data_IF_261909510490
#
_entry.id   IF_261909510490
#
_cell.length_a   1.000
_cell.length_b   1.000
_cell.length_c   1.000
_cell.angle_alpha   90.00
_cell.angle_beta   90.00
_cell.angle_gamma   90.00
#
_symmetry.space_group_name_H-M   'P 1'
#
loop_
_entity.id
_entity.type
_entity.pdbx_description
1 polymer ?
#
# COMPACT_ATOMS: atom_id res chain seq x y z
N UNK A 1 22.45 4.13 8.89
CA UNK A 1 21.92 4.92 8.47
C UNK A 1 20.55 4.67 8.54
N UNK A 2 19.69 5.71 8.72
CA UNK A 2 18.00 5.69 8.68
C UNK A 2 17.50 5.52 7.40
N UNK A 3 16.13 4.34 7.71
CA UNK A 3 15.01 3.90 7.02
C UNK A 3 13.85 4.81 6.78
N UNK A 4 14.10 5.74 7.57
CA UNK A 4 12.96 6.70 7.90
C UNK A 4 13.06 7.18 6.80
N UNK A 5 11.63 7.83 6.05
CA UNK A 5 10.89 8.58 5.00
C UNK A 5 11.96 10.17 5.84
N UNK A 6 12.08 10.63 4.50
CA UNK A 6 13.62 12.33 4.75
C UNK A 6 11.96 13.35 4.75
N UNK A 7 10.95 12.79 4.72
CA UNK A 7 10.04 14.17 3.97
C UNK A 7 8.94 13.67 3.80
N UNK A 8 7.70 14.45 4.09
CA UNK A 8 6.42 14.03 4.08
C UNK A 8 5.66 13.28 3.56
N UNK A 9 5.95 13.75 2.25
CA UNK A 9 5.70 12.66 0.87
C UNK A 9 5.67 11.46 1.06
N UNK A 10 7.08 11.45 1.59
CA UNK A 10 7.77 9.54 1.51
C UNK A 10 6.87 9.15 2.84
N UNK A 11 6.65 10.00 3.90
CA UNK A 11 6.32 9.46 4.84
C UNK A 11 4.17 9.13 4.69
N UNK A 12 3.94 9.85 3.92
CA UNK A 12 2.79 10.00 3.62
C UNK A 12 2.31 8.17 2.56
N UNK A 13 3.77 8.36 1.78
CA UNK A 13 3.54 7.08 0.83
C UNK A 13 3.57 5.54 1.54
N UNK A 14 4.32 5.94 2.76
CA UNK A 14 4.38 4.76 3.39
C UNK A 14 3.33 4.50 4.58
N UNK A 15 3.01 4.92 4.64
CA UNK A 15 1.67 5.47 5.47
C UNK A 15 0.34 4.68 4.44
N UNK A 16 0.15 5.40 3.62
CA UNK A 16 -0.90 4.84 2.39
C UNK A 16 -0.87 4.14 2.15
N UNK A 17 0.37 3.32 1.90
CA UNK A 17 0.72 2.31 1.06
C UNK A 17 0.64 0.82 1.22
N UNK A 18 1.04 1.00 3.28
CA UNK A 18 0.63 0.49 4.12
C UNK A 18 -0.75 -0.09 4.17
N UNK A 19 -1.52 0.94 4.26
CA UNK A 19 -3.12 0.93 4.49
C UNK A 19 -3.45 0.02 3.57
N UNK A 20 -2.84 0.02 1.99
CA UNK A 20 -3.56 -0.80 1.06
C UNK A 20 -3.53 -1.79 0.87
N UNK A 21 -1.82 -2.37 0.72
CA UNK A 21 -1.66 -3.36 0.89
C UNK A 21 -2.16 -4.44 2.37
N UNK A 22 -2.50 -3.72 3.10
CA UNK A 22 -2.84 -4.21 4.40
C UNK A 22 -4.77 -4.53 4.49
N UNK A 23 -5.13 -4.08 3.52
CA UNK A 23 -6.38 -4.36 3.24
C UNK A 23 -7.49 -3.30 3.84
N UNK A 24 -6.48 -1.99 4.30
CA UNK A 24 -7.53 -1.28 4.70
C UNK A 24 -8.55 -0.47 3.87
N UNK A 25 -8.22 -0.42 2.94
CA UNK A 25 -9.06 -0.02 1.69
C UNK A 25 -9.07 -1.25 0.87
N UNK A 26 -9.80 -1.98 0.43
CA UNK A 26 -9.98 -2.94 -0.03
C UNK A 26 -9.82 -2.66 -1.68
N UNK A 27 -9.52 -3.92 -2.17
CA UNK A 27 -8.78 -3.92 -4.04
C UNK A 27 -10.62 -3.34 -4.39
N UNK A 28 -10.76 -2.65 -5.45
CA UNK A 28 -11.49 -2.34 -6.29
C UNK A 28 -12.56 -1.37 -5.66
N UNK A 29 -12.12 -0.55 -4.19
CA UNK A 29 -12.65 0.48 -3.40
C UNK A 29 -12.04 1.81 -3.94
N UNK A 30 -12.95 2.50 -3.97
CA UNK A 30 -12.20 4.11 -4.46
C UNK A 30 -11.19 4.52 -2.70
N UNK A 31 -10.28 5.49 -3.02
CA UNK A 31 -9.79 5.81 -1.94
C UNK A 31 -10.30 7.06 -1.48
N UNK A 32 -10.16 7.16 -0.31
CA UNK A 32 -10.72 8.53 0.39
C UNK A 32 -10.28 9.70 -0.66
N UNK A 33 -11.24 10.70 -0.75
CA UNK A 33 -10.27 11.62 -1.63
C UNK A 33 -9.12 12.82 -0.80
N UNK A 34 -8.36 13.24 -1.47
CA UNK A 34 -7.75 14.31 -1.48
C UNK A 34 -8.03 15.25 -0.23
N UNK A 35 -9.05 15.72 -0.11
CA UNK A 35 -9.51 16.76 0.30
C UNK A 35 -9.59 16.18 1.70
N UNK A 36 -10.26 14.45 2.05
CA UNK A 36 -10.18 13.97 3.22
C UNK A 36 -8.70 13.49 4.14
N UNK A 37 -8.38 13.41 2.76
CA UNK A 37 -6.72 13.14 3.59
C UNK A 37 -6.00 14.00 3.74
N UNK A 38 -6.22 15.38 3.30
CA UNK A 38 -5.75 16.40 3.86
C UNK A 38 -5.71 17.06 4.88
N UNK A 39 -7.10 16.72 5.19
CA UNK A 39 -7.57 16.93 6.59
C UNK A 39 -6.83 15.86 7.18
N UNK A 40 -6.96 14.29 7.40
CA UNK A 40 -6.91 13.56 8.32
C UNK A 40 -5.04 13.72 8.24
N UNK A 41 -4.67 14.22 7.55
CA UNK A 41 -3.15 14.54 7.41
C UNK A 41 -2.41 15.78 7.76
N UNK A 42 -3.45 16.54 7.39
CA UNK A 42 -3.36 17.90 7.76
C UNK A 42 -2.07 18.97 6.70
N UNK A 43 -2.05 18.07 5.47
CA UNK A 43 -1.00 18.64 4.23
C UNK A 43 -1.79 18.75 3.03
N UNK A 44 -1.23 19.53 2.72
CA UNK A 44 -1.83 20.00 1.31
C UNK A 44 -1.98 19.06 0.20
N UNK A 45 -2.66 19.74 -0.55
CA UNK A 45 -3.42 18.84 -2.12
C UNK A 45 -2.21 18.98 -3.02
N UNK A 46 -1.21 19.66 -2.99
CA UNK A 46 0.00 19.18 -3.76
C UNK A 46 0.54 17.86 -3.68
N UNK A 47 1.22 17.73 -2.33
CA UNK A 47 1.73 16.73 -1.22
C UNK A 47 0.75 15.40 -1.66
N UNK A 48 -0.57 15.49 -1.60
CA UNK A 48 -1.31 14.45 -2.04
C UNK A 48 -1.37 14.33 -3.22
N UNK A 49 -1.49 14.74 -3.87
CA UNK A 49 -1.23 14.80 -5.84
C UNK A 49 -0.04 13.87 -5.78
N UNK A 50 1.31 14.26 -5.32
CA UNK A 50 2.29 13.73 -5.25
C UNK A 50 2.32 12.14 -4.77
N UNK A 51 1.99 11.83 -3.84
CA UNK A 51 1.96 10.80 -2.80
C UNK A 51 0.79 10.01 -3.84
N UNK A 52 -0.05 10.47 -4.66
CA UNK A 52 -1.04 9.30 -5.61
C UNK A 52 0.20 8.81 -6.73
N UNK A 53 0.51 9.73 -7.28
CA UNK A 53 1.67 9.55 -8.31
C UNK A 53 2.13 8.42 -8.23
N UNK A 54 2.52 8.26 -6.44
CA UNK A 54 3.71 7.35 -6.18
C UNK A 54 3.08 5.85 -6.49
N UNK A 55 2.25 6.28 -5.53
CA UNK A 55 1.32 4.98 -5.32
C UNK A 55 0.42 4.77 -6.50
N UNK A 56 0.41 5.36 -7.43
CA UNK A 56 0.28 4.78 -9.03
C UNK A 56 1.48 3.96 -9.68
N UNK A 57 2.41 4.51 -9.60
CA UNK A 57 3.48 4.22 -10.34
C UNK A 57 3.61 3.08 -9.62
N UNK A 58 3.36 2.60 -8.22
CA UNK A 58 3.91 1.39 -7.94
C UNK A 58 2.71 0.23 -8.30
N UNK A 59 1.83 0.73 -9.10
CA UNK A 59 0.82 -0.18 -9.18
C UNK A 59 -0.39 -0.74 -8.07
N UNK A 60 -0.63 0.39 -7.06
CA UNK A 60 -1.53 0.16 -6.33
C UNK A 60 -2.63 0.65 -6.56
N UNK A 61 -2.84 1.70 -7.13
CA UNK A 61 -3.86 2.56 -7.32
C UNK A 61 -3.94 2.92 -8.90
N UNK A 62 -5.44 3.61 -9.19
CA UNK A 62 -5.68 3.70 -10.51
C UNK A 62 -6.58 5.02 -10.59
N UNK A 63 -6.44 6.34 -11.36
CA UNK A 63 -7.49 7.45 -11.42
C UNK A 63 -8.00 6.80 -12.42
N UNK A 64 -9.74 7.00 -12.62
CA UNK A 64 -11.02 6.68 -13.22
C UNK A 64 -11.36 8.02 -13.09
N UNK A 65 -11.98 8.20 -14.33
CA UNK A 65 -12.49 9.57 -14.73
C UNK A 65 -14.03 9.43 -13.88
N UNK A 66 -14.12 10.16 -13.29
CA UNK A 66 -15.91 10.36 -12.57
C UNK A 66 -15.63 9.24 -11.33
N UNK A 67 -14.49 8.56 -10.71
CA UNK A 67 -15.01 7.59 -9.75
C UNK A 67 -14.23 8.24 -8.73
N UNK A 68 -12.86 8.56 -9.37
CA UNK A 68 -11.61 8.82 -8.36
C UNK A 68 -10.41 7.69 -8.38
N UNK A 69 -9.47 7.79 -7.51
CA UNK A 69 -8.26 7.04 -7.25
C UNK A 69 -9.05 5.70 -6.31
N UNK A 70 -8.72 4.55 -7.13
CA UNK A 70 -9.22 3.08 -7.13
C UNK A 70 -8.25 2.09 -6.85
N UNK A 71 -8.35 1.34 -6.09
CA UNK A 71 -7.23 0.29 -5.52
C UNK A 71 -7.25 -0.79 -6.67
N UNK A 72 -6.24 -1.00 -6.98
CA UNK A 72 -6.13 -2.27 -8.05
C UNK A 72 -6.21 -3.46 -7.55
N UNK A 73 -6.41 -4.07 -8.14
CA UNK A 73 -6.06 -5.77 -8.42
C UNK A 73 -4.54 -6.23 -7.67
N UNK A 74 -4.69 -7.29 -7.07
CA UNK A 74 -3.48 -7.35 -6.51
C UNK A 74 -2.11 -7.74 -7.49
N UNK A 75 -2.48 -8.66 -8.76
CA UNK A 75 -1.98 -9.14 -9.78
C UNK A 75 -1.19 -7.59 -10.43
N UNK A 76 -1.80 -6.64 -10.13
CA UNK A 76 -1.65 -5.74 -10.77
C UNK A 76 -0.16 -5.14 -9.90
N UNK A 77 -0.10 -5.04 -8.82
CA UNK A 77 1.20 -4.17 -7.95
C UNK A 77 2.40 -4.64 -8.12
N UNK A 78 3.26 -4.23 -8.31
CA UNK A 78 4.45 -4.30 -8.37
C UNK A 78 5.34 -4.63 -7.21
N UNK A 79 5.34 -6.07 -7.32
CA UNK A 79 6.13 -7.16 -6.46
C UNK A 79 7.78 -6.86 -6.26
N UNK A 80 8.26 -6.73 -7.57
CA UNK A 80 9.50 -5.86 -7.57
C UNK A 80 9.64 -4.90 -6.66
N UNK A 81 8.96 -4.03 -7.08
CA UNK A 81 9.22 -2.87 -5.86
C UNK A 81 10.01 -2.58 -4.45
N UNK A 82 10.92 -2.41 -3.72
CA UNK A 82 11.03 -2.88 -2.89
C UNK A 82 10.00 -2.21 -1.17
N UNK A 83 9.37 -1.08 -1.85
CA UNK A 83 8.37 -0.49 -0.87
C UNK A 83 7.33 -1.89 -0.88
N UNK A 84 6.75 -1.71 -2.51
CA UNK A 84 5.72 -3.26 -2.41
C UNK A 84 6.12 -3.85 -1.36
N UNK A 85 6.89 -4.89 -2.04
CA UNK A 85 7.45 -6.14 -1.12
C UNK A 85 7.37 -6.10 0.47
N UNK A 86 7.93 -4.36 0.48
CA UNK A 86 8.54 -4.36 2.04
C UNK A 86 7.24 -4.17 3.02
N UNK A 87 5.93 -3.52 2.53
CA UNK A 87 4.82 -3.73 3.02
C UNK A 87 4.00 -4.98 2.75
N UNK A 88 3.77 -5.35 1.59
CA UNK A 88 3.40 -7.20 1.88
C UNK A 88 3.82 -7.73 2.92
N UNK A 89 5.13 -8.03 3.50
CA UNK A 89 5.60 -8.86 4.58
C UNK A 89 5.27 -8.12 5.22
N UNK A 90 5.44 -6.54 5.87
CA UNK A 90 5.15 -6.28 7.35
C UNK A 90 3.27 -6.07 7.47
N UNK A 91 2.69 -6.50 6.14
CA UNK A 91 1.11 -6.65 6.48
C UNK A 91 0.61 -8.36 6.88
N UNK A 92 1.34 -9.19 6.72
CA UNK A 92 1.21 -10.47 7.01
C UNK A 92 1.65 -10.66 8.79
N UNK A 93 0.00 -11.00 8.94
CA UNK A 93 0.45 -11.40 10.34
C UNK A 93 1.90 -12.47 10.64
N UNK A 94 2.23 -12.46 11.83
CA UNK A 94 3.80 -12.95 11.79
C UNK A 94 3.49 -14.35 11.92
N UNK A 95 2.16 -14.57 12.46
CA UNK A 95 1.57 -16.52 12.26
C UNK A 95 1.59 -17.07 11.05
N UNK A 96 0.53 -16.00 10.08
CA UNK A 96 0.55 -16.79 8.70
C UNK A 96 1.84 -16.16 8.01
N UNK A 97 2.79 -15.60 8.25
CA UNK A 97 4.03 -15.77 7.66
C UNK A 97 4.74 -16.88 7.82
N UNK A 98 4.94 -17.14 9.20
CA UNK A 98 5.64 -18.78 9.57
C UNK A 98 4.88 -19.96 9.20
N UNK A 99 3.73 -19.40 9.00
CA UNK A 99 2.98 -20.73 8.29
C UNK A 99 3.18 -20.79 7.28
N UNK A 100 2.99 -19.56 6.12
CA UNK A 100 3.47 -19.85 4.51
C UNK A 100 4.83 -20.38 4.67
N UNK A 101 5.75 -19.77 5.51
CA UNK A 101 7.10 -20.63 4.99
C UNK A 101 7.35 -22.11 5.55
N UNK A 102 6.52 -22.56 6.23
CA UNK A 102 6.12 -23.82 7.00
C UNK A 102 5.48 -24.91 5.83
N UNK A 103 4.51 -24.22 5.03
CA UNK A 103 3.44 -24.58 4.29
C UNK A 103 3.72 -26.35 3.66
N UNK A 104 4.74 -25.86 3.04
CA UNK A 104 5.18 -27.32 2.48
C UNK A 104 5.52 -28.49 3.70
N UNK A 105 6.29 -27.97 4.47
CA UNK A 105 6.41 -29.34 5.77
C UNK A 105 5.06 -29.04 5.99
N UNK A 106 3.84 -28.57 6.44
CA UNK A 106 2.47 -28.91 6.87
C UNK A 106 1.93 -30.32 6.01
N UNK A 107 2.53 -30.23 4.54
CA UNK A 107 1.85 -30.99 3.66
C UNK A 107 2.23 -32.57 4.03
N UNK A 108 3.99 -32.48 4.58
CA UNK A 108 4.61 -33.60 4.84
C UNK A 108 3.53 -34.50 6.19
N UNK A 109 3.10 -33.74 6.62
CA UNK A 109 2.58 -34.11 7.90
C UNK A 109 1.81 -35.87 7.81
N UNK A 110 2.69 -36.09 7.95
CA UNK A 110 1.33 -37.92 8.45
C UNK A 110 0.46 -37.80 9.44
#
# INVERSE_FOLDING_TARGET
MSLKPRNLTEQLVETLGLRIISGDYPVGDRLPSEQYFGEEFDVSRPILREVTKVLMAKGLVESRSRVGTTVRARENWSMLDPDVLRWTIQSLPEQDFIDSLFDTRMVYEP
#
